data_IF_897360887180
#
_entry.id   IF_897360887180
#
_cell.length_a   1.000
_cell.length_b   1.000
_cell.length_c   1.000
_cell.angle_alpha   90.00
_cell.angle_beta   90.00
_cell.angle_gamma   90.00
#
_symmetry.space_group_name_H-M   'P 1'
#
loop_
_entity.id
_entity.type
_entity.pdbx_description
1 polymer ?
#
# COMPACT_ATOMS: atom_id res chain seq x y z
N UNK A 1 6.79 -32.31 13.21
CA UNK A 1 8.52 -31.12 13.63
C UNK A 1 8.49 -30.27 12.65
N UNK A 2 8.01 -29.15 12.75
CA UNK A 2 8.20 -27.95 11.62
C UNK A 2 9.58 -28.30 10.92
N UNK A 3 9.56 -27.86 9.50
CA UNK A 3 10.71 -28.25 8.87
C UNK A 3 11.22 -26.57 9.30
N UNK A 4 12.56 -27.10 9.63
CA UNK A 4 13.17 -25.61 9.80
C UNK A 4 13.47 -25.08 8.28
N UNK A 5 12.98 -23.26 8.41
CA UNK A 5 12.81 -22.53 7.68
C UNK A 5 14.02 -22.43 6.39
N UNK A 6 13.62 -22.44 5.33
CA UNK A 6 14.74 -22.19 4.07
C UNK A 6 15.12 -20.73 4.17
N UNK A 7 16.46 -20.30 3.99
CA UNK A 7 17.16 -18.63 4.46
C UNK A 7 16.08 -17.66 3.35
N UNK A 8 15.46 -18.16 2.07
CA UNK A 8 15.05 -17.76 1.31
C UNK A 8 13.49 -17.17 1.80
N UNK A 9 12.64 -18.06 2.53
CA UNK A 9 11.15 -18.11 2.85
C UNK A 9 11.62 -16.86 4.31
N UNK A 10 12.34 -17.03 5.02
CA UNK A 10 12.92 -15.76 6.12
C UNK A 10 13.36 -14.19 5.27
N UNK A 11 13.89 -13.91 4.20
CA UNK A 11 14.21 -13.24 3.49
C UNK A 11 13.06 -12.90 3.05
N UNK A 12 12.12 -13.14 2.28
CA UNK A 12 10.34 -13.01 1.98
C UNK A 12 9.70 -12.42 2.76
N UNK A 13 9.32 -13.29 3.62
CA UNK A 13 8.82 -12.76 5.36
C UNK A 13 9.38 -11.29 5.39
N UNK A 14 10.81 -11.12 5.99
CA UNK A 14 11.53 -9.93 6.40
C UNK A 14 11.00 -8.57 5.11
N UNK A 15 11.36 -9.38 4.23
CA UNK A 15 11.50 -8.31 3.11
C UNK A 15 9.42 -7.50 3.07
N UNK A 16 8.73 -8.36 3.08
CA UNK A 16 7.23 -7.84 2.98
C UNK A 16 7.04 -7.30 4.47
N UNK A 17 7.70 -7.34 5.50
CA UNK A 17 7.66 -6.83 6.96
C UNK A 17 7.69 -5.71 6.69
N UNK A 18 9.17 -5.09 6.43
CA UNK A 18 9.92 -3.61 6.11
C UNK A 18 9.42 -2.70 5.25
N UNK A 19 8.48 -3.75 4.02
CA UNK A 19 7.90 -2.24 3.19
C UNK A 19 6.78 -2.50 4.02
N UNK A 20 5.68 -3.18 4.59
CA UNK A 20 4.86 -2.60 5.22
C UNK A 20 4.82 -1.92 6.32
N UNK A 21 5.82 -1.72 7.41
CA UNK A 21 6.37 -0.95 7.83
C UNK A 21 6.22 0.57 7.76
N UNK A 22 7.39 0.88 6.12
CA UNK A 22 7.55 1.23 5.49
C UNK A 22 6.68 2.42 5.04
N UNK A 23 5.56 1.72 4.76
CA UNK A 23 4.12 2.43 4.60
C UNK A 23 3.03 2.79 5.62
N UNK A 24 3.18 1.96 6.65
CA UNK A 24 2.83 2.62 7.87
C UNK A 24 3.29 3.74 8.67
N UNK A 25 4.74 4.29 8.06
CA UNK A 25 5.69 5.34 8.27
C UNK A 25 5.48 6.37 7.53
N UNK A 26 5.06 6.12 6.18
CA UNK A 26 4.94 7.04 5.16
C UNK A 26 3.29 7.36 5.51
N UNK A 27 1.95 6.65 5.74
CA UNK A 27 0.68 7.34 5.81
C UNK A 27 1.22 7.94 7.53
N UNK A 28 2.16 8.05 8.55
CA UNK A 28 1.81 8.73 9.59
C UNK A 28 2.61 10.10 9.03
N UNK A 29 3.66 10.57 8.45
CA UNK A 29 3.79 11.62 7.80
C UNK A 29 2.66 12.17 7.19
N UNK A 30 1.85 11.30 6.52
CA UNK A 30 0.63 12.27 5.90
C UNK A 30 -0.27 12.76 6.58
N UNK A 31 -0.24 11.73 7.72
CA UNK A 31 -1.84 12.59 8.62
C UNK A 31 -0.92 13.47 9.10
N UNK A 32 0.36 13.73 9.58
CA UNK A 32 0.78 14.78 10.65
C UNK A 32 1.06 16.03 9.11
N UNK A 33 1.07 15.88 8.64
CA UNK A 33 0.71 17.17 7.17
C UNK A 33 -0.91 17.79 7.56
N UNK A 34 -1.59 16.58 7.77
CA UNK A 34 -3.28 17.22 7.42
C UNK A 34 -3.56 17.76 8.80
N UNK A 35 -2.85 17.20 10.19
CA UNK A 35 -3.36 17.58 11.33
C UNK A 35 -2.35 18.89 11.60
N UNK A 36 -1.14 19.14 10.85
CA UNK A 36 -1.01 20.56 10.81
C UNK A 36 -1.86 21.73 9.96
N UNK A 37 -2.30 21.54 8.44
CA UNK A 37 -3.29 22.08 7.69
C UNK A 37 -4.46 22.29 8.44
N UNK A 38 -5.07 21.40 9.39
CA UNK A 38 -5.88 21.95 9.98
C UNK A 38 -5.72 22.64 11.26
N UNK A 39 -4.95 22.82 11.80
CA UNK A 39 -4.67 23.35 13.01
C UNK A 39 -4.02 24.92 12.34
N UNK A 40 -3.15 25.02 11.37
CA UNK A 40 -3.36 26.41 10.76
C UNK A 40 -4.53 27.17 10.08
N UNK A 41 -5.46 26.55 9.50
CA UNK A 41 -5.81 27.27 8.54
C UNK A 41 -7.99 27.40 8.89
N UNK A 42 -8.18 28.41 9.65
CA UNK A 42 -9.44 28.78 10.04
C UNK A 42 -10.35 29.73 8.62
N UNK A 43 -9.78 29.44 7.77
CA UNK A 43 -10.36 30.17 6.20
C UNK A 43 -10.04 29.12 5.07
N UNK A 44 -9.84 27.99 5.01
CA UNK A 44 -9.91 27.32 4.24
C UNK A 44 -11.12 26.60 3.90
N UNK A 45 -11.04 26.69 2.03
CA UNK A 45 -12.15 26.26 1.57
C UNK A 45 -12.77 24.67 1.84
N UNK A 46 -14.31 24.59 2.09
CA UNK A 46 -14.70 23.61 2.19
C UNK A 46 -14.10 22.09 1.60
N UNK A 47 -14.29 22.84 0.27
CA UNK A 47 -14.01 21.20 -0.41
C UNK A 47 -12.26 20.88 -0.21
N UNK A 48 -11.45 21.67 0.29
CA UNK A 48 -10.28 20.80 1.32
C UNK A 48 -10.47 20.22 2.47
N UNK A 49 -11.09 20.71 3.13
CA UNK A 49 -12.04 19.70 4.37
C UNK A 49 -12.37 18.45 4.07
N UNK A 50 -13.02 18.67 2.95
CA UNK A 50 -13.67 17.27 2.51
C UNK A 50 -12.82 16.14 1.82
N UNK A 51 -12.10 16.74 1.23
CA UNK A 51 -10.78 15.96 0.54
C UNK A 51 -10.22 14.86 1.64
N UNK A 52 -9.30 15.85 2.53
CA UNK A 52 -8.97 15.80 3.91
C UNK A 52 -9.44 14.74 4.59
N UNK A 53 -10.70 14.78 4.61
CA UNK A 53 -11.52 13.72 5.45
C UNK A 53 -11.88 12.14 4.64
N UNK A 54 -11.78 12.45 3.50
CA UNK A 54 -12.17 11.40 2.27
C UNK A 54 -10.69 10.51 2.45
N UNK A 55 -9.80 11.30 2.30
CA UNK A 55 -8.41 10.70 2.60
C UNK A 55 -7.90 10.33 3.89
N UNK A 56 -8.38 10.86 4.87
CA UNK A 56 -8.62 10.10 6.00
C UNK A 56 -9.05 8.74 6.24
N UNK A 57 -10.36 8.64 5.39
CA UNK A 57 -11.32 7.80 5.77
C UNK A 57 -10.45 6.53 5.18
N UNK A 58 -9.79 6.68 3.90
CA UNK A 58 -9.24 5.99 2.40
C UNK A 58 -7.82 5.37 3.52
N UNK A 59 -7.58 6.11 4.00
CA UNK A 59 -5.84 5.64 4.96
C UNK A 59 -6.78 4.46 5.96
N UNK A 60 -7.60 5.26 7.15
CA UNK A 60 -7.84 4.55 8.30
C UNK A 60 -8.40 3.08 7.67
N UNK A 61 -9.11 2.68 6.36
CA UNK A 61 -9.17 1.51 6.17
C UNK A 61 -8.38 0.82 5.77
N UNK A 62 -7.48 1.33 4.81
CA UNK A 62 -5.73 0.54 4.57
C UNK A 62 -5.66 0.18 5.78
N UNK A 63 -5.47 1.00 6.77
CA UNK A 63 -4.77 0.64 8.23
C UNK A 63 -5.40 -0.41 8.53
N UNK A 64 -6.78 -0.34 8.88
CA UNK A 64 -7.31 -1.45 9.42
C UNK A 64 -6.94 -2.59 8.28
N UNK A 65 -7.08 -2.96 7.05
CA UNK A 65 -6.79 -4.10 6.57
C UNK A 65 -5.24 -4.54 6.48
N UNK A 66 -4.20 -3.91 6.80
CA UNK A 66 -3.05 -3.86 7.26
C UNK A 66 -2.42 -4.61 8.78
N UNK A 67 -3.68 -3.84 9.34
CA UNK A 67 -3.34 -4.66 10.96
C UNK A 67 -4.02 -5.75 10.98
N UNK A 68 -4.85 -6.38 10.42
CA UNK A 68 -5.85 -7.50 10.06
C UNK A 68 -4.95 -8.84 9.45
N UNK A 69 -4.09 -7.84 8.08
CA UNK A 69 -3.35 -9.40 8.20
C UNK A 69 -2.31 -9.22 8.87
N UNK A 70 -1.83 -8.45 9.53
CA UNK A 70 -0.45 -8.75 10.65
C UNK A 70 -0.92 -9.61 11.53
N UNK A 71 -1.95 -9.63 12.34
CA UNK A 71 -2.77 -10.18 12.84
C UNK A 71 -2.84 -12.14 12.94
N UNK A 72 -3.17 -11.93 11.69
CA UNK A 72 -3.16 -13.72 11.28
C UNK A 72 -2.21 -14.02 10.63
N UNK A 73 -0.83 -12.94 10.58
CA UNK A 73 0.59 -13.92 10.35
C UNK A 73 1.14 -13.62 11.43
N UNK A 74 1.28 -13.19 12.81
CA UNK A 74 1.80 -12.90 13.82
C UNK A 74 1.22 -13.73 14.71
N UNK A 75 -0.22 -14.07 15.32
CA UNK A 75 -1.08 -14.07 16.43
C UNK A 75 -1.42 -15.69 15.76
N UNK A 76 -2.12 -15.79 14.49
CA UNK A 76 -2.50 -17.26 14.09
C UNK A 76 -1.68 -18.13 14.08
N UNK A 77 -0.35 -17.75 13.22
CA UNK A 77 0.59 -18.34 12.10
C UNK A 77 1.90 -18.02 12.79
N UNK A 78 1.98 -17.99 14.13
CA UNK A 78 3.41 -17.30 15.04
C UNK A 78 4.23 -18.17 14.67
N UNK A 79 3.97 -19.93 14.83
CA UNK A 79 4.79 -21.37 14.38
C UNK A 79 4.99 -22.26 13.35
N UNK A 80 4.12 -21.72 12.35
CA UNK A 80 4.30 -22.10 10.75
C UNK A 80 4.38 -20.70 9.69
N UNK A 81 5.38 -20.70 9.56
CA UNK A 81 5.86 -19.17 8.33
C UNK A 81 5.77 -20.20 7.38
N UNK A 82 5.63 -21.29 7.35
CA UNK A 82 5.33 -22.01 5.30
C UNK A 82 3.90 -21.40 5.11
N UNK A 83 2.92 -21.85 6.36
CA UNK A 83 1.73 -21.27 6.40
C UNK A 83 1.27 -19.52 6.79
N UNK A 84 2.06 -19.01 7.05
CA UNK A 84 2.20 -17.25 6.82
C UNK A 84 2.68 -17.16 5.51
N UNK A 85 3.33 -17.60 4.92
CA UNK A 85 3.32 -17.27 3.43
C UNK A 85 2.59 -17.82 2.35
N UNK A 86 1.97 -19.10 2.75
CA UNK A 86 0.67 -19.60 2.09
C UNK A 86 -0.55 -18.73 2.32
N UNK A 87 -0.82 -17.81 3.08
CA UNK A 87 -1.71 -16.59 3.90
C UNK A 87 -1.66 -15.61 2.67
N UNK A 88 -0.73 -14.77 2.28
CA UNK A 88 -0.27 -14.00 1.43
C UNK A 88 -0.51 -14.75 -0.27
N UNK A 89 -0.55 -15.82 -0.24
CA UNK A 89 -1.33 -16.44 -1.61
C UNK A 89 -2.33 -16.57 -1.77
N UNK A 90 -2.74 -17.40 -0.81
CA UNK A 90 -4.57 -17.79 -0.66
C UNK A 90 -5.57 -16.80 -0.41
N UNK A 91 -5.34 -15.89 0.65
CA UNK A 91 -5.99 -14.83 1.13
C UNK A 91 -6.36 -13.50 0.04
N UNK A 92 -7.66 -13.09 -0.28
CA UNK A 92 -8.14 -12.44 -1.14
C UNK A 92 -8.03 -10.97 -1.06
N UNK A 93 -7.78 -11.06 0.29
CA UNK A 93 -7.71 -9.74 1.25
C UNK A 93 -5.83 -9.32 1.45
N UNK A 94 -5.02 -9.49 1.17
CA UNK A 94 -3.81 -9.04 0.80
C UNK A 94 -3.67 -8.85 -0.40
N UNK A 95 -4.03 -9.40 -1.39
CA UNK A 95 -4.11 -9.73 -2.86
C UNK A 95 -4.71 -7.54 -3.48
N UNK A 96 -5.49 -7.44 -2.38
CA UNK A 96 -6.43 -6.26 -3.23
C UNK A 96 -5.66 -4.76 -2.20
N UNK A 97 -4.63 -5.26 -1.58
CA UNK A 97 -3.66 -4.26 -0.85
C UNK A 97 -3.09 -3.23 -2.21
N UNK A 98 -2.38 -3.79 -3.24
CA UNK A 98 -1.95 -2.97 -3.90
C UNK A 98 -2.34 -1.56 -4.75
N UNK A 99 -3.70 -2.36 -4.98
CA UNK A 99 -4.79 -1.83 -5.42
C UNK A 99 -5.26 -0.35 -4.67
N UNK A 100 -5.36 -0.75 -3.44
CA UNK A 100 -5.93 0.37 -2.69
C UNK A 100 -4.84 1.41 -2.25
N UNK A 101 -3.45 1.00 -2.60
CA UNK A 101 -2.48 1.44 -2.12
C UNK A 101 -2.23 2.58 -3.79
N UNK A 102 -2.50 1.91 -4.64
CA UNK A 102 -3.11 2.36 -5.89
C UNK A 102 -3.61 3.96 -6.13
N UNK A 103 -4.61 3.34 -5.19
CA UNK A 103 -6.03 4.55 -5.30
C UNK A 103 -5.65 5.58 -4.78
N UNK A 104 -5.10 5.20 -3.24
CA UNK A 104 -4.74 6.29 -2.03
C UNK A 104 -3.70 6.89 -2.90
N UNK A 105 -2.52 6.42 -3.57
CA UNK A 105 -1.46 7.17 -4.27
C UNK A 105 -2.18 8.16 -5.50
N UNK A 106 -2.78 7.98 -6.14
CA UNK A 106 -3.93 8.28 -6.96
C UNK A 106 -4.45 9.58 -6.37
N UNK A 107 -5.47 9.46 -5.37
CA UNK A 107 -5.61 10.58 -4.75
C UNK A 107 -5.29 11.38 -4.01
N UNK A 108 -4.41 11.01 -3.27
CA UNK A 108 -3.20 12.39 -3.21
C UNK A 108 -2.56 12.81 -4.00
N UNK A 109 -1.83 12.11 -5.27
CA UNK A 109 -1.15 13.13 -6.55
C UNK A 109 -2.11 13.87 -6.99
N UNK A 110 -3.29 13.49 -7.30
CA UNK A 110 -4.52 14.29 -7.93
C UNK A 110 -4.49 15.74 -7.44
N UNK A 111 -4.15 15.62 -6.27
CA UNK A 111 -4.75 17.03 -5.25
C UNK A 111 -3.35 17.59 -5.09
N UNK A 112 -1.91 16.56 -5.19
CA UNK A 112 -0.73 17.75 -5.25
C UNK A 112 -0.76 18.37 -6.48
N UNK A 113 -1.16 17.74 -7.66
CA UNK A 113 -1.12 18.30 -9.27
C UNK A 113 -1.90 19.18 -9.48
N UNK A 114 -3.60 19.77 -8.35
CA UNK A 114 -3.99 20.36 -8.42
C UNK A 114 -3.33 21.43 -7.60
N UNK A 115 -3.24 21.33 -6.73
CA UNK A 115 -2.29 22.41 -6.02
C UNK A 115 -1.42 23.22 -5.99
N UNK A 116 -0.45 22.17 -6.52
CA UNK A 116 1.23 22.57 -8.08
C UNK A 116 0.67 23.13 -9.19
N UNK A 117 -0.14 22.88 -9.55
CA UNK A 117 -0.87 23.78 -10.92
C UNK A 117 -1.32 25.14 -10.74
N UNK A 118 -1.52 25.39 -9.52
CA UNK A 118 -2.14 26.68 -9.08
C UNK A 118 -1.31 27.44 -8.57
N UNK A 119 0.12 26.70 -7.72
CA UNK A 119 0.99 27.69 -7.32
C UNK A 119 2.21 28.00 -8.30
N UNK A 120 2.81 26.98 -8.89
CA UNK A 120 3.80 27.01 -9.63
C UNK A 120 3.55 27.45 -11.63
N UNK A 121 2.61 27.17 -11.91
CA UNK A 121 1.69 27.33 -13.59
C UNK A 121 2.44 26.79 -14.14
N UNK A 122 3.52 25.86 -13.99
CA UNK A 122 4.04 25.61 -14.85
C UNK A 122 3.91 23.77 -15.23
N UNK A 123 3.28 23.58 -16.02
CA UNK A 123 2.97 22.29 -16.46
C UNK A 123 3.48 21.19 -16.88
N UNK A 124 5.30 21.26 -16.93
CA UNK A 124 6.15 20.67 -16.93
C UNK A 124 5.96 19.38 -15.73
N UNK A 125 5.83 20.13 -14.35
CA UNK A 125 6.59 19.33 -13.61
C UNK A 125 4.72 18.37 -13.50
N UNK A 126 3.94 18.83 -13.67
CA UNK A 126 2.55 18.13 -13.35
C UNK A 126 2.46 17.36 -14.13
N UNK A 127 2.92 17.43 -15.77
CA UNK A 127 2.74 16.13 -16.55
C UNK A 127 3.69 15.22 -16.21
N UNK A 128 5.28 15.46 -15.40
CA UNK A 128 6.21 14.47 -15.22
C UNK A 128 4.99 13.93 -13.95
N UNK A 129 4.48 14.65 -12.76
CA UNK A 129 4.10 13.77 -11.57
C UNK A 129 2.66 12.69 -12.09
N UNK A 130 2.00 13.31 -13.39
CA UNK A 130 1.20 12.00 -14.02
C UNK A 130 1.75 11.23 -14.93
N UNK A 131 3.35 11.30 -15.54
CA UNK A 131 3.66 10.08 -15.80
C UNK A 131 3.93 9.31 -14.68
N UNK A 132 4.83 9.34 -13.65
CA UNK A 132 5.04 8.59 -12.83
C UNK A 132 3.83 8.10 -11.82
N UNK A 133 2.49 8.61 -11.88
CA UNK A 133 1.43 8.44 -11.88
C UNK A 133 0.81 7.03 -12.52
N UNK A 134 0.71 7.33 -13.85
CA UNK A 134 -0.10 6.04 -15.05
C UNK A 134 1.15 5.07 -14.69
N UNK A 135 2.64 5.02 -14.56
CA UNK A 135 3.09 4.29 -14.11
C UNK A 135 2.90 3.19 -12.88
N UNK A 136 2.60 3.50 -11.63
CA UNK A 136 1.91 2.68 -10.78
C UNK A 136 0.88 2.55 -10.53
N UNK A 137 -0.02 3.04 -11.26
CA UNK A 137 -1.46 2.42 -11.17
C UNK A 137 -1.34 1.32 -12.45
N UNK A 138 -1.00 1.49 -13.58
CA UNK A 138 0.08 0.16 -14.58
C UNK A 138 0.25 -0.84 -13.73
N UNK A 139 1.32 -0.33 -12.59
CA UNK A 139 2.15 -1.64 -12.15
C UNK A 139 1.06 -1.94 -10.98
N UNK A 140 0.23 -1.37 -10.16
CA UNK A 140 -0.31 -1.95 -9.25
C UNK A 140 -1.63 -3.09 -9.42
N UNK A 141 -2.04 -2.84 -11.21
CA UNK A 141 -2.86 -3.73 -11.87
C UNK A 141 -2.43 -4.96 -12.18
N UNK A 142 -0.97 -4.74 -12.88
CA UNK A 142 -0.29 -5.97 -13.08
C UNK A 142 0.27 -6.71 -11.90
N UNK A 143 0.36 -6.22 -10.82
CA UNK A 143 0.64 -6.74 -9.30
C UNK A 143 -0.70 -7.96 -9.55
N UNK A 144 -1.59 -7.36 -9.09
CA UNK A 144 -3.49 -7.65 -9.01
C UNK A 144 -3.28 -9.32 -9.72
N UNK A 145 -3.06 -8.41 -11.59
CA UNK A 145 -3.27 -9.68 -12.42
C UNK A 145 -2.54 -10.83 -12.08
N UNK A 146 -1.52 -10.61 -12.20
CA UNK A 146 -0.29 -11.75 -12.11
C UNK A 146 -0.34 -12.86 -10.44
N UNK A 147 -0.97 -11.88 -8.95
CA UNK A 147 -0.74 -12.66 -7.93
C UNK A 147 -2.47 -13.15 -8.01
N UNK A 148 -3.36 -12.78 -8.65
CA UNK A 148 -4.72 -13.83 -9.67
C UNK A 148 -4.72 -14.87 -10.44
N UNK A 149 -3.58 -14.86 -11.71
CA UNK A 149 -3.23 -15.74 -12.41
C UNK A 149 -2.48 -16.79 -11.74
N UNK A 150 -1.14 -16.49 -11.15
CA UNK A 150 -0.09 -17.64 -10.54
C UNK A 150 -0.79 -18.31 -10.23
N UNK A 151 -2.56 -18.13 -8.81
CA UNK A 151 -2.93 -18.98 -8.02
C UNK A 151 -3.70 -20.01 -8.66
N UNK A 152 -3.63 -20.32 -10.19
CA UNK A 152 -4.07 -21.51 -10.93
C UNK A 152 -2.91 -22.25 -10.77
N UNK A 153 -1.48 -22.41 -10.94
CA UNK A 153 -0.46 -23.38 -10.89
C UNK A 153 0.21 -23.59 -9.87
N UNK A 154 -0.25 -24.79 -9.11
CA UNK A 154 0.41 -25.85 -8.23
C UNK A 154 2.44 -24.96 -7.99
N UNK A 155 2.77 -24.41 -8.46
CA UNK A 155 4.17 -24.41 -8.25
C UNK A 155 4.70 -22.93 -8.32
N UNK A 156 4.14 -22.52 -6.83
CA UNK A 156 4.50 -21.54 -6.12
C UNK A 156 6.04 -21.86 -5.00
N UNK A 157 6.02 -23.15 -5.34
CA UNK A 157 7.30 -23.61 -4.71
C UNK A 157 8.23 -23.81 -5.15
N UNK A 158 8.61 -23.27 -6.81
CA UNK A 158 9.63 -23.34 -7.21
C UNK A 158 9.97 -21.71 -7.27
N UNK A 159 9.34 -21.28 -7.14
CA UNK A 159 9.89 -19.70 -7.14
C UNK A 159 11.18 -19.36 -5.68
N UNK A 160 11.35 -20.30 -4.94
CA UNK A 160 11.65 -19.73 -3.18
C UNK A 160 12.54 -21.01 -3.34
N UNK A 161 12.83 -21.78 -4.44
CA UNK A 161 13.98 -22.93 -4.41
C UNK A 161 15.07 -22.57 -5.70
N UNK A 162 14.92 -21.35 -5.66
CA UNK A 162 16.69 -20.87 -6.30
C UNK A 162 16.70 -19.41 -6.16
#
# INVERSE_FOLDING_TARGET
MPSPLTSAETTVLGGLDLAVSADIFLQGVLCAQFAHCMNLNTRDCLSLKLFVTGLALLTTLKTIQILGVRWMQNVTLFKDSGAALSLWATHWVPKLTPILEALVAVYVQSFFCRRLLTISRNVYVVILCMIAFTFALFSGIVAVFFTFTNISSPNYSTWTTN
#
